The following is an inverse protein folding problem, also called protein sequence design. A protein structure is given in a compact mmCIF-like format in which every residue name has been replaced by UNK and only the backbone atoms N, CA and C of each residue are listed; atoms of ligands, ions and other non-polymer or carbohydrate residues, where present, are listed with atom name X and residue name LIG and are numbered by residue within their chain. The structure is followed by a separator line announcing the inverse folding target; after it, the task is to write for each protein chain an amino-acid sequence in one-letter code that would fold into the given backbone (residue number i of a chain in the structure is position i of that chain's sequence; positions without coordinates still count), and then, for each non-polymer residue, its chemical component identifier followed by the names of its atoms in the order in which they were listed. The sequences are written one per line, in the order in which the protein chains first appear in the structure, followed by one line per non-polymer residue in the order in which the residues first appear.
data_IF_200361708236
#
_entry.id   IF_200361708236
#
_cell.length_a   1.000
_cell.length_b   1.000
_cell.length_c   1.000
_cell.angle_alpha   90.00
_cell.angle_beta   90.00
_cell.angle_gamma   90.00
#
_symmetry.space_group_name_H-M   'P 1'
#
loop_
_entity.id
_entity.type
_entity.pdbx_description
1 polymer ?
#
# COMPACT_ATOMS: atom_id res chain seq x y z
N UNK A 1 53.29 -38.16 -27.82
CA UNK A 1 52.17 -38.88 -28.58
C UNK A 1 51.49 -38.57 -27.72
N UNK A 2 50.36 -37.99 -27.19
CA UNK A 2 49.74 -37.08 -28.07
C UNK A 2 48.96 -35.83 -27.28
N UNK A 3 49.77 -34.60 -28.08
CA UNK A 3 48.59 -33.51 -28.22
C UNK A 3 47.42 -32.95 -27.63
N UNK A 4 47.84 -31.70 -26.93
CA UNK A 4 47.53 -30.81 -26.69
C UNK A 4 45.81 -30.27 -26.77
N UNK A 5 45.30 -29.10 -26.62
CA UNK A 5 44.58 -28.64 -25.73
C UNK A 5 42.97 -27.91 -26.22
N UNK A 6 42.27 -27.89 -25.48
CA UNK A 6 41.02 -26.71 -25.35
C UNK A 6 40.73 -26.14 -24.46
N UNK A 7 41.22 -24.91 -24.38
CA UNK A 7 40.53 -23.73 -23.39
C UNK A 7 38.80 -23.45 -24.09
N UNK A 8 37.92 -23.30 -23.52
CA UNK A 8 36.61 -22.66 -23.82
C UNK A 8 36.10 -22.29 -22.55
N UNK A 9 36.37 -21.07 -22.49
CA UNK A 9 35.64 -19.78 -21.89
C UNK A 9 34.51 -20.81 -20.83
N UNK A 10 34.38 -20.36 -19.54
CA UNK A 10 32.87 -20.85 -18.77
C UNK A 10 32.98 -19.33 -17.42
N UNK A 11 33.96 -18.01 -18.22
CA UNK A 11 32.69 -17.01 -17.19
C UNK A 11 31.40 -17.07 -17.19
N UNK A 12 30.59 -16.47 -15.83
CA UNK A 12 29.19 -17.36 -15.31
C UNK A 12 28.27 -17.01 -15.75
N UNK A 13 27.40 -18.11 -15.59
CA UNK A 13 26.01 -18.28 -15.72
C UNK A 13 25.02 -17.51 -14.79
N UNK A 14 24.35 -16.30 -15.06
CA UNK A 14 23.94 -15.89 -14.27
C UNK A 14 23.37 -14.45 -14.74
N UNK A 15 23.02 -14.34 -16.03
CA UNK A 15 22.57 -12.83 -16.80
C UNK A 15 21.21 -12.43 -15.22
N UNK A 16 21.95 -11.57 -14.54
CA UNK A 16 20.64 -10.70 -13.43
C UNK A 16 19.83 -10.10 -14.49
N UNK A 17 18.92 -10.46 -15.06
CA UNK A 17 17.87 -10.23 -15.58
C UNK A 17 17.30 -8.54 -15.02
N UNK A 18 17.70 -7.54 -15.51
CA UNK A 18 17.05 -6.37 -15.03
C UNK A 18 15.77 -5.93 -15.25
N UNK A 19 14.80 -7.36 -14.37
CA UNK A 19 12.81 -6.96 -14.45
C UNK A 19 12.83 -6.10 -13.73
N UNK A 20 11.53 -4.72 -14.61
CA UNK A 20 11.64 -3.54 -13.93
C UNK A 20 10.83 -4.22 -12.51
N UNK A 21 10.28 -3.82 -11.91
CA UNK A 21 8.93 -3.79 -10.40
C UNK A 21 8.03 -4.35 -11.00
N UNK A 22 7.64 -5.52 -10.35
CA UNK A 22 6.11 -5.58 -10.67
C UNK A 22 5.45 -6.19 -9.51
N UNK A 23 4.06 -5.02 -10.23
CA UNK A 23 3.23 -5.76 -8.74
C UNK A 23 2.75 -6.71 -8.50
N UNK A 24 2.50 -8.15 -7.46
CA UNK A 24 1.86 -9.21 -7.11
C UNK A 24 0.98 -9.27 -6.43
N UNK A 25 -0.01 -9.85 -6.59
CA UNK A 25 -1.48 -10.20 -6.25
C UNK A 25 -1.25 -11.06 -5.22
N UNK A 26 -2.13 -10.98 -4.09
CA UNK A 26 -2.11 -12.31 -3.03
C UNK A 26 -3.69 -12.48 -2.45
N UNK A 27 -4.42 -13.37 -2.32
CA UNK A 27 -5.35 -14.01 -1.97
C UNK A 27 -5.52 -14.11 -0.94
N UNK A 28 -6.02 -14.65 -0.12
CA UNK A 28 -6.07 -15.37 1.10
C UNK A 28 -5.16 -17.08 1.40
N UNK A 29 -5.70 -17.56 0.11
CA UNK A 29 -5.69 -18.72 0.00
C UNK A 29 -3.65 -18.94 -1.48
N UNK A 30 -3.69 -18.21 -1.16
CA UNK A 30 -2.19 -17.82 -2.34
C UNK A 30 -1.23 -18.55 -1.75
N UNK A 31 -0.34 -19.23 -1.36
CA UNK A 31 0.81 -20.25 -1.17
C UNK A 31 1.88 -18.71 -0.80
N UNK A 32 1.87 -18.14 -1.62
CA UNK A 32 2.96 -16.76 -1.02
C UNK A 32 2.75 -15.93 -0.50
N UNK A 33 1.71 -16.00 -0.17
CA UNK A 33 0.61 -15.02 0.68
C UNK A 33 1.50 -14.82 2.08
N UNK A 34 1.92 -15.55 2.43
CA UNK A 34 2.58 -16.09 4.09
C UNK A 34 4.30 -15.11 3.98
N UNK A 35 4.99 -15.39 2.97
CA UNK A 35 6.10 -14.24 2.67
C UNK A 35 5.50 -13.10 2.91
N UNK A 36 4.74 -12.52 2.26
CA UNK A 36 4.25 -11.11 2.67
C UNK A 36 3.64 -10.80 3.68
N UNK A 37 2.94 -11.25 4.35
CA UNK A 37 2.65 -10.96 5.96
C UNK A 37 4.00 -11.21 6.61
N UNK A 38 4.80 -12.34 6.63
CA UNK A 38 5.73 -12.17 7.12
C UNK A 38 6.91 -10.69 6.69
N UNK A 39 6.81 -10.09 5.70
CA UNK A 39 7.05 -8.82 4.93
C UNK A 39 7.09 -7.80 5.99
N UNK A 40 5.62 -7.71 5.88
CA UNK A 40 4.67 -6.79 6.66
C UNK A 40 5.18 -6.45 8.30
N UNK A 41 4.99 -8.02 8.91
CA UNK A 41 5.04 -8.30 10.20
C UNK A 41 6.49 -7.62 10.69
N UNK A 42 7.67 -7.86 9.69
CA UNK A 42 8.84 -7.90 10.04
C UNK A 42 9.00 -6.14 9.65
N UNK A 43 8.66 -5.58 9.02
CA UNK A 43 8.44 -4.28 9.13
C UNK A 43 7.74 -3.27 10.23
N UNK A 44 6.50 -3.63 10.37
CA UNK A 44 5.92 -3.02 11.57
C UNK A 44 6.68 -3.50 12.80
N UNK A 45 6.95 -4.56 13.36
CA UNK A 45 7.96 -4.60 14.33
C UNK A 45 9.16 -4.14 14.57
N UNK A 46 9.81 -3.66 13.48
CA UNK A 46 11.29 -2.87 13.13
C UNK A 46 10.62 -1.55 13.85
N UNK A 47 9.49 -0.81 12.70
CA UNK A 47 9.58 0.59 12.64
C UNK A 47 8.39 0.79 14.61
N UNK A 48 7.49 -0.46 14.86
CA UNK A 48 6.80 0.63 15.46
C UNK A 48 6.96 -0.50 17.06
N UNK A 49 7.67 -1.21 16.92
CA UNK A 49 7.36 -2.72 17.98
C UNK A 49 6.52 -3.29 17.82
N UNK A 50 5.76 -3.16 16.65
CA UNK A 50 4.49 -4.01 16.48
C UNK A 50 4.31 -5.71 15.95
N UNK A 51 3.46 -6.22 16.89
CA UNK A 51 2.68 -7.35 16.11
C UNK A 51 2.17 -7.65 15.39
N UNK A 52 1.80 -7.56 14.00
CA UNK A 52 1.05 -7.46 13.16
C UNK A 52 0.22 -8.85 13.21
N UNK A 53 -1.39 -9.15 13.63
CA UNK A 53 -2.04 -10.09 13.60
C UNK A 53 -3.18 -10.25 12.99
N UNK A 54 -3.54 -9.44 12.14
CA UNK A 54 -4.41 -9.63 11.17
C UNK A 54 -4.10 -8.43 9.67
N UNK A 55 -4.37 -8.84 8.85
CA UNK A 55 -4.11 -8.99 7.35
C UNK A 55 -5.44 -8.45 6.80
N UNK A 56 -5.66 -7.76 5.54
CA UNK A 56 -5.95 -7.35 4.35
C UNK A 56 -5.98 -8.57 3.59
N UNK A 57 -7.70 -9.14 3.44
CA UNK A 57 -7.93 -10.04 2.71
C UNK A 57 -7.29 -10.16 1.40
N UNK A 58 -6.83 -9.13 0.75
CA UNK A 58 -5.96 -9.04 -0.66
C UNK A 58 -4.59 -8.33 0.31
N UNK A 59 -3.44 -8.82 -0.49
CA UNK A 59 -2.38 -8.37 -0.04
C UNK A 59 -1.44 -7.73 -1.86
N UNK A 60 -0.63 -7.30 -1.79
CA UNK A 60 0.19 -6.69 -2.71
C UNK A 60 1.66 -6.84 -2.03
N UNK A 61 2.19 -7.32 -3.28
CA UNK A 61 4.05 -7.23 -2.70
C UNK A 61 4.63 -6.14 -4.27
N UNK A 62 5.11 -5.44 -3.90
CA UNK A 62 6.47 -4.92 -4.94
C UNK A 62 7.20 -5.66 -5.00
N UNK A 63 7.74 -6.69 -6.19
CA UNK A 63 9.09 -7.10 -6.22
C UNK A 63 9.89 -6.88 -6.82
N UNK A 64 11.26 -6.22 -6.78
CA UNK A 64 11.98 -6.27 -7.53
C UNK A 64 13.29 -6.91 -7.41
N UNK A 65 14.14 -7.58 -8.43
CA UNK A 65 14.66 -8.39 -8.38
C UNK A 65 14.86 -9.86 -7.56
N UNK A 66 13.27 -9.91 -7.97
CA UNK A 66 13.02 -11.38 -6.94
C UNK A 66 12.50 -10.97 -5.34
N UNK A 67 12.97 -10.20 -4.97
CA UNK A 67 12.64 -9.71 -3.40
C UNK A 67 11.04 -9.04 -3.37
N UNK A 68 10.73 -8.77 -2.44
CA UNK A 68 9.61 -8.19 -1.76
C UNK A 68 10.29 -6.88 -1.47
N UNK A 69 9.95 -5.45 -1.85
CA UNK A 69 10.73 -4.38 -1.64
C UNK A 69 9.89 -3.47 -0.91
N UNK A 70 8.79 -3.78 -1.04
CA UNK A 70 7.04 -3.06 -0.52
C UNK A 70 6.19 -4.40 -0.34
N UNK A 71 5.34 -3.68 0.24
CA UNK A 71 4.10 -4.44 0.46
C UNK A 71 2.71 -3.47 1.00
N UNK A 72 1.44 -3.74 0.69
CA UNK A 72 0.34 -3.36 1.47
C UNK A 72 -0.70 -4.12 1.38
N UNK A 73 -1.95 -4.04 1.80
CA UNK A 73 -3.44 -5.02 1.98
C UNK A 73 -4.41 -3.62 1.89
N UNK A 74 -5.12 -4.66 0.72
CA UNK A 74 -6.38 -4.02 0.53
C UNK A 74 -7.67 -4.59 0.82
N UNK A 75 -8.96 -3.79 1.28
CA UNK A 75 -9.72 -4.35 1.11
C UNK A 75 -11.21 -3.67 0.43
N UNK A 76 -12.19 -4.75 -0.18
CA UNK A 76 -13.34 -3.64 -0.53
C UNK A 76 -14.33 -3.70 0.24
N UNK A 77 -15.15 -2.47 0.36
CA UNK A 77 -16.20 -2.40 1.30
C UNK A 77 -17.52 -3.00 0.73
N UNK A 78 -17.41 -3.31 -0.45
CA UNK A 78 -19.10 -4.04 -1.00
C UNK A 78 -18.64 -5.80 -0.53
N UNK A 79 -17.58 -6.55 0.28
CA UNK A 79 -16.92 -7.71 0.94
C UNK A 79 -17.73 -7.66 2.17
N UNK A 80 -17.18 -6.71 3.03
CA UNK A 80 -17.40 -6.44 4.32
C UNK A 80 -17.16 -4.92 4.76
N UNK A 81 -17.58 -4.69 6.14
CA UNK A 81 -17.50 -3.99 6.60
C UNK A 81 -15.44 -3.34 6.98
N UNK A 82 -15.27 -1.94 6.44
CA UNK A 82 -13.91 -2.12 6.53
C UNK A 82 -13.33 -2.05 7.94
N UNK A 83 -11.80 -2.01 8.49
CA UNK A 83 -11.26 -1.99 9.70
C UNK A 83 -11.42 -0.56 10.00
N UNK A 84 -11.31 0.43 9.43
CA UNK A 84 -10.75 1.80 9.72
C UNK A 84 -12.40 2.24 10.01
N UNK A 85 -13.56 1.59 9.69
CA UNK A 85 -14.80 1.99 10.16
C UNK A 85 -14.90 2.04 12.05
N UNK A 86 -13.95 1.46 12.29
CA UNK A 86 -14.26 1.22 13.72
C UNK A 86 -13.60 2.38 14.70
N UNK A 87 -12.94 3.28 14.04
CA UNK A 87 -12.80 4.88 14.39
C UNK A 87 -13.42 5.79 14.24
N UNK A 88 -14.33 5.08 13.45
CA UNK A 88 -15.09 6.38 12.39
C UNK A 88 -16.93 6.01 13.02
N UNK A 89 -17.57 7.45 13.28
CA UNK A 89 -19.23 7.54 13.68
C UNK A 89 -19.95 7.22 13.11
N UNK A 90 -19.84 6.53 11.09
CA UNK A 90 -20.77 6.17 11.14
C UNK A 90 -20.19 5.35 9.22
N UNK A 91 -20.36 4.37 8.65
CA UNK A 91 -19.64 4.04 7.57
C UNK A 91 -19.36 4.87 6.51
N UNK A 92 -18.46 4.42 5.82
CA UNK A 92 -17.52 5.71 5.09
C UNK A 92 -18.18 6.11 4.01
N UNK A 93 -18.83 5.19 3.67
CA UNK A 93 -20.13 5.68 2.43
C UNK A 93 -20.90 7.32 2.84
N UNK A 94 -21.00 7.13 4.10
CA UNK A 94 -21.92 8.17 4.77
C UNK A 94 -20.97 9.04 4.96
N UNK A 95 -20.16 9.25 4.90
CA UNK A 95 -18.98 10.89 5.47
C UNK A 95 -18.50 10.87 4.12
N UNK A 96 -18.59 10.10 3.11
CA UNK A 96 -17.57 10.97 1.62
C UNK A 96 -19.30 11.25 1.20
N UNK A 97 -20.77 11.02 1.45
CA UNK A 97 -21.21 11.56 0.98
C UNK A 97 -21.49 13.34 1.76
N UNK A 98 -20.99 13.69 2.50
CA UNK A 98 -21.17 15.29 2.52
C UNK A 98 -20.46 15.90 1.62
N UNK A 99 -19.16 14.80 0.68
CA UNK A 99 -18.44 15.68 0.26
C UNK A 99 -18.37 15.21 -1.27
N UNK A 100 -19.98 14.69 -1.90
CA UNK A 100 -19.93 14.18 -3.06
C UNK A 100 -21.41 14.53 -3.38
N UNK A 101 -21.89 14.93 -4.85
CA UNK A 101 -23.22 15.10 -5.45
C UNK A 101 -23.96 14.06 -4.65
N UNK A 102 -23.43 12.73 -4.74
CA UNK A 102 -24.28 11.61 -4.36
C UNK A 102 -23.71 10.52 -3.48
N UNK A 103 -23.73 9.93 -2.35
CA UNK A 103 -23.46 8.57 -1.87
C UNK A 103 -22.66 8.29 -2.67
N UNK A 104 -21.86 7.74 -2.12
CA UNK A 104 -20.53 6.69 -3.01
C UNK A 104 -21.77 5.06 -2.91
N UNK A 105 -21.09 4.45 -4.24
CA UNK A 105 -21.63 2.82 -3.77
C UNK A 105 -20.29 2.23 -2.95
N UNK A 106 -20.73 0.98 -2.06
CA UNK A 106 -19.49 0.43 -1.17
C UNK A 106 -18.65 -0.44 -2.07
N UNK A 107 -18.99 -0.82 -3.03
CA UNK A 107 -18.48 -1.06 -4.26
C UNK A 107 -17.29 -0.57 -4.98
N UNK A 108 -17.42 0.61 -5.06
CA UNK A 108 -16.01 1.51 -5.91
C UNK A 108 -15.50 2.08 -4.83
N UNK A 109 -15.64 1.72 -3.41
CA UNK A 109 -14.57 2.07 -2.12
C UNK A 109 -13.88 0.96 -1.65
N UNK A 110 -12.63 0.65 -1.45
CA UNK A 110 -11.55 0.24 -0.90
C UNK A 110 -10.59 0.81 0.03
N UNK A 111 -9.98 0.01 1.49
CA UNK A 111 -9.55 0.61 2.12
C UNK A 111 -8.25 -0.03 1.82
N UNK A 112 -6.76 0.93 2.12
CA UNK A 112 -5.16 0.40 1.73
C UNK A 112 -4.95 0.32 3.10
N UNK A 113 -4.44 -0.54 3.64
CA UNK A 113 -3.50 -0.38 4.70
C UNK A 113 -2.07 -1.33 4.37
N UNK A 114 -1.87 -1.72 6.24
CA UNK A 114 -0.36 -2.76 5.92
C UNK A 114 0.65 -1.88 4.99
N UNK A 115 0.67 -0.61 4.76
CA UNK A 115 1.55 -0.23 3.76
C UNK A 115 3.00 -0.33 4.47
N UNK A 116 3.50 -1.86 4.13
CA UNK A 116 5.17 -1.71 4.55
C UNK A 116 5.89 -1.44 3.31
N UNK A 117 7.21 -0.78 3.91
CA UNK A 117 8.19 -0.35 2.67
C UNK A 117 9.54 -1.10 3.48
N UNK A 118 10.55 -1.74 2.38
CA UNK A 118 12.31 -2.16 3.18
C UNK A 118 13.28 -0.89 3.16
N UNK A 119 12.84 -0.46 1.95
CA UNK A 119 13.47 1.46 2.12
C UNK A 119 13.20 2.57 1.64
N UNK A 120 13.46 4.04 1.95
CA UNK A 120 12.82 5.27 1.98
C UNK A 120 12.54 5.11 0.37
N UNK A 121 11.32 5.51 -0.49
CA UNK A 121 11.01 5.26 -2.52
C UNK A 121 10.34 4.27 -2.38
N UNK A 122 10.26 3.45 -1.91
CA UNK A 122 9.87 1.83 -2.33
C UNK A 122 8.50 2.13 -1.86
N UNK A 123 7.60 2.69 -0.64
CA UNK A 123 6.29 2.92 -0.78
C UNK A 123 5.64 3.62 -1.67
N UNK A 124 6.43 4.54 -2.29
CA UNK A 124 6.33 5.56 -3.61
C UNK A 124 6.07 4.57 -4.76
N UNK A 125 6.62 4.01 -4.69
CA UNK A 125 7.03 3.01 -6.31
C UNK A 125 5.63 2.48 -6.16
N UNK A 126 5.08 1.57 -4.62
CA UNK A 126 4.35 0.73 -4.67
C UNK A 126 3.13 1.40 -5.21
N UNK A 127 2.42 2.43 -4.45
CA UNK A 127 1.65 3.34 -4.62
C UNK A 127 1.52 3.71 -6.09
N UNK A 128 2.36 3.97 -7.14
CA UNK A 128 2.24 4.24 -8.16
C UNK A 128 1.77 2.90 -8.98
N UNK A 129 2.02 1.99 -8.77
CA UNK A 129 1.87 0.69 -8.80
C UNK A 129 0.42 0.10 -8.85
N UNK A 130 0.16 0.14 -7.44
CA UNK A 130 -1.18 0.22 -6.60
C UNK A 130 -2.06 0.76 -7.26
N UNK A 131 -2.12 2.06 -7.62
CA UNK A 131 -3.09 3.41 -7.85
C UNK A 131 -3.83 3.00 -9.39
N UNK A 132 -3.08 2.69 -10.00
CA UNK A 132 -3.87 2.04 -11.52
C UNK A 132 -4.33 0.43 -11.24
N UNK A 133 -3.80 -0.62 -10.26
CA UNK A 133 -4.43 -1.58 -10.07
C UNK A 133 -5.58 -1.16 -9.75
N UNK A 134 -5.93 -0.76 -8.57
CA UNK A 134 -7.38 -0.87 -7.95
C UNK A 134 -8.46 0.17 -8.60
N UNK A 135 -7.96 1.02 -9.76
CA UNK A 135 -8.57 1.67 -10.53
C UNK A 135 -9.43 0.80 -11.93
N UNK A 136 -8.22 0.09 -12.06
CA UNK A 136 -8.58 -1.11 -12.89
C UNK A 136 -9.63 -2.61 -12.78
N UNK A 137 -10.35 -2.38 -10.93
CA UNK A 137 -10.81 -2.92 -10.47
C UNK A 137 -12.41 -2.05 -10.22
N UNK A 138 -12.77 -0.86 -10.92
CA UNK A 138 -13.86 -0.13 -10.70
C UNK A 138 -13.90 0.59 -9.40
N UNK A 139 -12.78 0.70 -8.60
CA UNK A 139 -12.37 1.69 -7.55
C UNK A 139 -12.50 2.99 -7.57
N UNK A 140 -13.69 3.56 -7.19
CA UNK A 140 -13.34 5.36 -7.30
C UNK A 140 -13.09 5.98 -5.94
N UNK A 141 -13.08 5.31 -4.50
CA UNK A 141 -12.20 5.80 -3.46
C UNK A 141 -11.27 5.18 -2.99
N UNK A 142 -10.25 5.76 -2.37
CA UNK A 142 -9.65 4.89 -1.64
C UNK A 142 -9.64 5.79 -0.30
N UNK A 143 -9.67 5.09 0.95
CA UNK A 143 -9.77 5.24 2.31
C UNK A 143 -8.16 4.54 2.73
N UNK A 144 -8.04 4.68 3.91
CA UNK A 144 -6.77 4.53 4.60
C UNK A 144 -6.32 5.13 5.87
N UNK A 145 -6.00 4.36 6.74
CA UNK A 145 -5.26 5.02 7.79
C UNK A 145 -3.76 5.60 8.11
N UNK A 146 -3.51 6.67 7.89
CA UNK A 146 -2.25 7.22 7.49
C UNK A 146 -1.91 8.23 8.48
N UNK A 147 -0.62 7.50 8.98
CA UNK A 147 0.12 8.69 10.24
C UNK A 147 0.40 9.77 9.65
N UNK A 148 0.51 10.71 10.51
CA UNK A 148 1.19 12.00 10.33
C UNK A 148 1.89 12.70 9.68
N UNK A 149 3.40 11.83 9.35
CA UNK A 149 4.17 12.09 8.92
C UNK A 149 3.84 11.99 7.24
N UNK A 150 3.29 11.08 6.73
CA UNK A 150 2.23 10.75 5.70
C UNK A 150 1.36 11.22 5.00
N UNK A 151 0.66 12.21 5.96
CA UNK A 151 -0.22 12.72 5.80
C UNK A 151 0.64 14.42 5.12
N UNK A 152 1.65 15.20 5.86
CA UNK A 152 2.41 16.28 5.60
C UNK A 152 3.05 15.98 3.95
N UNK A 153 2.79 14.44 3.61
CA UNK A 153 3.73 14.28 1.91
C UNK A 153 2.64 14.44 1.47
N UNK A 154 1.63 13.99 1.55
CA UNK A 154 0.53 14.17 0.77
C UNK A 154 -0.17 15.38 0.64
N UNK A 155 0.25 16.17 1.70
CA UNK A 155 -0.33 18.06 1.50
C UNK A 155 0.81 18.46 0.74
N UNK A 156 2.30 18.29 0.96
CA UNK A 156 3.21 18.88 0.01
C UNK A 156 3.01 18.28 -1.43
N UNK A 157 2.85 17.37 -1.71
CA UNK A 157 2.50 16.84 -3.05
C UNK A 157 0.92 17.22 -3.05
N UNK A 158 0.47 18.12 -2.99
CA UNK A 158 -0.66 19.09 -3.97
C UNK A 158 -1.88 18.50 -3.54
N UNK A 159 -1.99 16.80 -3.01
CA UNK A 159 -3.02 15.73 -2.65
C UNK A 159 -4.29 16.19 -1.88
N UNK A 160 -4.79 17.19 -1.70
CA UNK A 160 -5.76 17.27 -0.17
C UNK A 160 -6.84 16.52 0.02
N UNK A 161 -6.00 15.02 0.99
CA UNK A 161 -7.37 14.08 1.23
C UNK A 161 -8.18 14.58 1.72
N UNK A 162 -9.45 13.86 1.97
CA UNK A 162 -10.90 14.70 3.06
C UNK A 162 -10.31 13.79 3.98
N UNK A 163 -9.99 14.22 5.14
CA UNK A 163 -10.11 13.69 6.82
C UNK A 163 -11.50 13.27 6.99
N UNK A 164 -11.44 11.90 7.63
CA UNK A 164 -12.77 11.13 7.72
C UNK A 164 -12.82 11.46 9.43
N UNK A 165 -11.52 11.19 9.76
CA UNK A 165 -11.53 11.21 11.71
C UNK A 165 -10.45 11.06 12.14
N UNK A 166 -10.18 11.19 13.51
CA UNK A 166 -8.54 10.57 13.90
C UNK A 166 -8.95 8.85 13.95
N UNK A 167 -7.84 7.78 14.26
CA UNK A 167 -7.59 6.97 14.19
C UNK A 167 -7.56 6.84 16.09
N UNK A 168 -8.79 6.56 16.39
CA UNK A 168 -8.05 6.74 18.31
C UNK A 168 -7.55 5.09 18.72
N UNK A 169 -6.90 4.84 19.10
CA UNK A 169 -6.54 3.84 19.69
C UNK A 169 -7.45 2.72 20.61
N UNK A 170 -8.66 4.11 21.43
CA UNK A 170 -9.32 3.23 22.44
C UNK A 170 -10.52 2.60 21.39
N UNK A 171 -10.70 2.62 20.07
CA UNK A 171 -11.41 1.81 19.26
C UNK A 171 -11.08 0.93 19.11
N UNK A 172 -9.83 0.20 19.69
CA UNK A 172 -9.74 -1.51 19.44
C UNK A 172 -9.24 -2.01 20.44
N UNK A 173 -9.75 -1.58 21.93
CA UNK A 173 -9.31 -1.97 23.08
C UNK A 173 -8.26 -3.01 23.87
N UNK A 174 -8.26 -4.32 24.09
CA UNK A 174 -7.55 -4.90 23.82
C UNK A 174 -6.37 -5.06 22.60
N UNK A 175 -6.71 -5.16 21.32
CA UNK A 175 -5.60 -5.49 20.65
C UNK A 175 -4.99 -4.12 20.36
N UNK A 176 -5.11 -2.80 21.07
CA UNK A 176 -4.37 -2.08 20.86
C UNK A 176 -2.51 -2.11 20.98
N UNK A 177 -2.31 -3.39 22.35
CA UNK A 177 -0.56 -3.72 22.81
C UNK A 177 0.04 -4.63 21.62
N UNK A 178 -0.84 -4.84 20.07
CA UNK A 178 -0.03 -5.40 19.38
C UNK A 178 0.27 -4.26 18.49
N UNK A 179 0.09 -3.01 18.52
CA UNK A 179 0.33 -2.16 17.63
C UNK A 179 1.46 -1.41 17.90
N UNK A 180 2.37 -1.73 19.02
CA UNK A 180 3.40 -0.88 19.36
C UNK A 180 3.23 0.13 19.74
N UNK A 181 4.10 1.79 19.17
CA UNK A 181 4.09 3.11 18.98
C UNK A 181 3.82 3.37 18.34
N UNK A 182 3.08 2.81 16.97
CA UNK A 182 1.96 2.77 15.92
C UNK A 182 0.78 4.35 16.14
N UNK A 183 0.13 3.79 17.21
CA UNK A 183 -0.52 5.03 17.07
C UNK A 183 0.15 6.32 18.05
N UNK A 184 1.40 6.61 18.47
CA UNK A 184 2.14 7.68 19.00
C UNK A 184 2.01 8.57 18.02
N UNK A 185 1.85 8.15 16.74
CA UNK A 185 2.12 8.64 15.34
C UNK A 185 0.68 9.47 15.26
N UNK A 186 -0.09 9.51 15.66
CA UNK A 186 -1.06 10.27 15.29
C UNK A 186 -1.73 10.02 14.16
N UNK A 187 -2.06 8.14 13.76
CA UNK A 187 -2.70 8.37 12.65
C UNK A 187 -3.85 8.62 12.62
N UNK A 188 -4.68 9.08 11.32
CA UNK A 188 -5.98 9.82 11.08
C UNK A 188 -6.54 8.91 9.79
N UNK A 189 -7.53 8.89 9.56
CA UNK A 189 -8.77 8.00 8.14
C UNK A 189 -8.82 9.32 7.47
N UNK A 190 -8.34 9.19 6.27
CA UNK A 190 -8.26 9.63 5.16
C UNK A 190 -8.38 9.05 4.23
N UNK A 191 -9.94 9.88 3.23
CA UNK A 191 -10.30 8.97 1.99
C UNK A 191 -9.64 10.36 0.87
N UNK A 192 -9.75 9.49 -0.50
CA UNK A 192 -8.80 10.17 -1.77
C UNK A 192 -9.82 9.82 -2.93
N UNK A 193 -10.30 10.52 -3.86
CA UNK A 193 -11.11 10.51 -5.29
C UNK A 193 -9.86 9.46 -5.80
N UNK A 194 -10.09 8.05 -6.44
CA UNK A 194 -8.34 7.75 -6.71
C UNK A 194 -8.37 8.19 -8.51
N UNK A 195 -9.15 8.37 -9.59
CA UNK A 195 -9.11 8.30 -10.52
C UNK A 195 -8.39 10.52 -10.61
N UNK A 196 -9.25 10.95 -9.67
CA UNK A 196 -8.71 12.47 -9.16
C UNK A 196 -7.08 12.39 -8.87
N UNK A 197 -6.24 11.77 -7.93
CA UNK A 197 -5.20 11.39 -7.91
C UNK A 197 -4.42 10.63 -8.70
N UNK A 198 -5.13 9.72 -9.78
CA UNK A 198 -4.03 9.58 -10.36
C UNK A 198 -3.58 10.39 -11.87
N UNK A 199 -5.03 11.38 -12.29
CA UNK A 199 -4.51 12.35 -12.92
C UNK A 199 -3.84 13.70 -12.42
N UNK A 200 -3.62 13.55 -11.05
CA UNK A 200 -2.91 14.57 -10.37
C UNK A 200 -1.35 14.03 -10.78
N UNK A 201 -0.94 12.89 -10.03
CA UNK A 201 0.10 12.13 -10.27
C UNK A 201 0.75 11.73 -11.63
N UNK A 202 0.11 11.48 -13.00
CA UNK A 202 0.39 12.03 -13.93
C UNK A 202 0.88 13.00 -14.61
N UNK A 203 -0.16 13.86 -14.09
CA UNK A 203 0.40 15.34 -14.98
C UNK A 203 1.69 15.87 -14.38
N UNK A 204 1.96 15.22 -13.16
CA UNK A 204 3.27 15.61 -12.51
C UNK A 204 4.62 14.58 -12.97
N UNK A 205 4.23 13.87 -13.20
CA UNK A 205 5.57 12.40 -13.80
C UNK A 205 6.00 13.54 -15.35
N UNK A 206 4.85 13.88 -15.89
CA UNK A 206 5.28 14.64 -17.44
C UNK A 206 5.83 16.25 -16.79
N UNK A 207 5.67 17.17 -16.10
CA UNK A 207 6.12 18.09 -15.90
C UNK A 207 7.48 17.75 -15.26
N UNK A 208 8.13 16.88 -14.25
CA UNK A 208 9.48 16.57 -14.36
C UNK A 208 10.15 15.68 -15.23
N UNK A 209 9.31 15.33 -16.36
CA UNK A 209 10.20 14.49 -17.54
C UNK A 209 10.63 16.07 -18.78
N UNK A 210 9.35 17.15 -18.33
CA UNK A 210 9.62 18.24 -19.44
C UNK A 210 10.45 19.08 -18.53
N UNK A 211 11.18 19.07 -17.96
CA UNK A 211 11.90 20.29 -17.33
C UNK A 211 13.16 19.66 -16.44
N UNK A 212 13.79 18.56 -17.43
CA UNK A 212 15.07 17.94 -17.29
C UNK A 212 15.47 17.74 -18.90
#
# INVERSE_FOLDING_TARGET
MALSPSDDDAAPAAGVSSSAPRLAVHAVDDVRRSEVEGFIRDVFARRYGADVRSFAPTLVSLQDRGEIVAAAGYRSAAEAPLFLERYLPSAVETLLASQADARPERRGIVEVGHLAASRAGEGRRLIALLGPHLAAQDFVWVVGTITTELRQLFTRIGVTPLALGTADPAALGAEVVHWGSYYDHRPVVLAGHLHQALRRLARRALASKAGQ
#
